data_IF_596928238429
#
_entry.id   IF_596928238429
#
_cell.length_a   1.000
_cell.length_b   1.000
_cell.length_c   1.000
_cell.angle_alpha   90.00
_cell.angle_beta   90.00
_cell.angle_gamma   90.00
#
_symmetry.space_group_name_H-M   'P 1'
#
loop_
_entity.id
_entity.type
_entity.pdbx_description
1 polymer ?
#
# COMPACT_ATOMS: atom_id res chain seq x y z
N UNK A 1 -9.12 -18.86 12.82
CA UNK A 1 -7.59 -18.69 13.36
C UNK A 1 -6.47 -19.46 12.18
N UNK A 2 -5.75 -18.45 11.66
CA UNK A 2 -5.22 -18.90 10.82
C UNK A 2 -3.96 -20.47 11.19
N UNK A 3 -4.15 -21.24 10.24
CA UNK A 3 -3.00 -22.64 10.86
C UNK A 3 -1.44 -22.01 10.56
N UNK A 4 -0.52 -22.22 11.26
CA UNK A 4 0.93 -22.43 10.93
C UNK A 4 1.53 -22.29 9.44
N UNK A 5 0.84 -23.61 9.02
CA UNK A 5 0.95 -24.10 7.74
C UNK A 5 0.16 -22.89 6.99
N UNK A 6 -1.04 -22.41 7.15
CA UNK A 6 -1.65 -21.36 5.90
C UNK A 6 -1.06 -20.11 6.43
N UNK A 7 -0.07 -19.60 7.09
CA UNK A 7 0.45 -18.09 7.45
C UNK A 7 1.56 -18.67 6.33
N UNK A 8 2.35 -19.82 6.35
CA UNK A 8 3.24 -20.39 5.25
C UNK A 8 3.05 -20.22 4.39
N UNK A 9 2.31 -20.59 3.78
CA UNK A 9 1.51 -20.93 2.31
C UNK A 9 1.81 -19.36 1.97
N UNK A 10 0.45 -18.86 2.72
CA UNK A 10 0.57 -17.04 2.63
C UNK A 10 1.99 -16.26 2.20
N UNK A 11 2.53 -16.59 3.38
CA UNK A 11 3.87 -15.50 2.71
C UNK A 11 5.06 -16.11 1.56
N UNK A 12 4.95 -17.57 1.47
CA UNK A 12 5.49 -17.59 0.24
C UNK A 12 5.31 -17.47 -1.12
N UNK A 13 3.55 -17.05 -1.19
CA UNK A 13 2.76 -16.58 -2.46
C UNK A 13 2.84 -15.06 -2.19
N UNK A 14 3.32 -14.11 -1.43
CA UNK A 14 3.32 -12.81 -0.95
C UNK A 14 4.54 -12.71 -1.40
N UNK A 15 5.92 -13.55 -1.11
CA UNK A 15 7.11 -13.56 -2.12
C UNK A 15 7.36 -13.45 -3.24
N UNK A 16 6.42 -13.99 -3.51
CA UNK A 16 6.70 -14.07 -5.17
C UNK A 16 5.98 -13.34 -6.29
N UNK A 17 5.17 -12.67 -5.42
CA UNK A 17 3.59 -11.83 -6.39
C UNK A 17 3.66 -10.32 -5.44
N UNK A 18 4.41 -10.04 -4.76
CA UNK A 18 3.95 -9.07 -4.23
C UNK A 18 5.86 -8.40 -3.81
N UNK A 19 5.54 -7.15 -4.42
CA UNK A 19 6.77 -6.04 -4.00
C UNK A 19 6.71 -5.08 -3.31
N UNK A 20 7.10 -4.24 -2.39
CA UNK A 20 7.05 -2.80 -1.74
C UNK A 20 7.36 -1.92 -2.35
N UNK A 21 6.55 -0.95 -2.66
CA UNK A 21 7.32 0.63 -2.85
C UNK A 21 6.56 1.62 -1.64
N UNK A 22 8.19 1.74 -1.46
CA UNK A 22 8.03 3.11 -0.18
C UNK A 22 8.80 4.34 -1.00
N UNK A 23 8.26 5.22 -0.26
CA UNK A 23 8.86 6.32 -0.04
C UNK A 23 9.26 6.84 1.34
N UNK A 24 11.06 7.24 1.32
CA UNK A 24 11.21 7.68 2.49
C UNK A 24 10.52 9.41 2.31
N UNK A 25 10.30 9.71 3.55
CA UNK A 25 10.14 10.93 4.23
C UNK A 25 10.25 11.00 5.45
N UNK A 26 9.67 12.50 5.66
CA UNK A 26 10.58 13.01 7.17
C UNK A 26 9.29 12.52 8.00
N UNK A 27 9.73 12.49 9.26
CA UNK A 27 9.12 11.91 10.63
C UNK A 27 7.74 12.71 10.54
N UNK A 28 7.73 13.99 10.46
CA UNK A 28 6.39 14.83 10.66
C UNK A 28 5.44 14.53 9.92
N UNK A 29 6.18 14.64 8.25
CA UNK A 29 4.97 14.35 7.36
C UNK A 29 4.28 13.16 7.53
N UNK A 30 4.94 11.99 7.78
CA UNK A 30 4.42 10.42 8.24
C UNK A 30 3.70 10.91 9.12
N UNK A 31 3.42 11.67 10.14
CA UNK A 31 2.91 11.84 11.47
C UNK A 31 1.74 12.42 10.86
N UNK A 32 1.94 13.76 10.14
CA UNK A 32 0.98 14.15 9.35
C UNK A 32 0.08 13.27 8.92
N UNK A 33 0.72 12.93 7.74
CA UNK A 33 -0.49 11.47 7.13
C UNK A 33 -0.95 10.46 8.07
N UNK A 34 -0.41 10.02 9.03
CA UNK A 34 -1.26 9.20 9.92
C UNK A 34 -2.59 9.68 10.64
N UNK A 35 -2.22 10.49 11.31
CA UNK A 35 -3.46 11.75 11.69
C UNK A 35 -4.52 11.74 10.92
N UNK A 36 -4.11 12.65 9.35
CA UNK A 36 -5.22 12.45 8.54
C UNK A 36 -5.90 11.19 8.09
N UNK A 37 -5.24 10.20 7.99
CA UNK A 37 -5.87 8.85 7.75
C UNK A 37 -6.54 8.00 9.20
N UNK A 38 -6.27 8.46 10.18
CA UNK A 38 -7.25 8.21 11.27
C UNK A 38 -8.29 8.43 11.49
N UNK A 39 -8.09 10.14 11.46
CA UNK A 39 -9.35 11.17 11.13
C UNK A 39 -10.60 10.87 10.15
N UNK A 40 -9.77 10.57 8.78
CA UNK A 40 -10.88 10.03 7.55
C UNK A 40 -11.78 8.36 8.05
N UNK A 41 -10.96 7.59 8.86
CA UNK A 41 -10.97 6.34 9.06
C UNK A 41 -10.52 5.59 7.85
N UNK A 42 -9.92 5.89 7.70
CA UNK A 42 -8.60 5.05 6.22
C UNK A 42 -6.84 5.03 6.77
N UNK A 43 -6.48 3.85 6.26
CA UNK A 43 -5.11 3.28 6.31
C UNK A 43 -4.45 4.09 5.19
N UNK A 44 -2.92 4.02 6.12
CA UNK A 44 -1.99 4.80 5.05
C UNK A 44 -1.61 4.08 3.89
N UNK A 45 -1.73 2.21 3.97
CA UNK A 45 -1.74 1.36 2.75
C UNK A 45 -2.30 1.97 1.82
N UNK A 46 -3.90 1.74 2.27
CA UNK A 46 -5.38 2.35 1.26
C UNK A 46 -4.84 3.66 0.57
N UNK A 47 -4.81 4.09 1.18
CA UNK A 47 -4.60 5.88 0.55
C UNK A 47 -3.35 5.66 -0.41
N UNK A 48 -2.06 4.95 -0.41
CA UNK A 48 -1.62 5.10 -1.26
C UNK A 48 -1.15 3.71 -2.29
N UNK A 49 -2.17 3.03 -2.32
CA UNK A 49 -3.01 2.09 -3.39
C UNK A 49 -3.83 3.19 -3.94
N UNK A 50 -4.95 3.61 -3.71
CA UNK A 50 -5.50 4.28 -4.03
C UNK A 50 -4.94 5.33 -4.84
N UNK A 51 -3.95 6.38 -4.35
CA UNK A 51 -3.13 7.18 -4.65
C UNK A 51 -2.24 6.49 -6.19
N UNK A 52 -1.67 5.64 -6.28
CA UNK A 52 -0.57 4.95 -7.33
C UNK A 52 -2.10 4.22 -8.47
N UNK A 53 -3.15 4.09 -8.06
CA UNK A 53 -4.16 3.51 -9.01
C UNK A 53 -4.57 4.18 -9.79
N UNK A 54 -4.71 5.68 -9.02
CA UNK A 54 -4.98 6.70 -9.92
C UNK A 54 -3.99 7.13 -10.74
N UNK A 55 -2.91 7.25 -10.06
CA UNK A 55 -2.05 7.67 -11.11
C UNK A 55 -1.62 7.08 -11.93
N UNK A 56 -1.91 5.42 -12.16
CA UNK A 56 -1.76 4.56 -13.27
C UNK A 56 -2.98 4.52 -14.09
N UNK A 57 -3.94 4.95 -13.90
CA UNK A 57 -5.13 5.15 -14.24
C UNK A 57 -4.79 6.35 -15.29
N UNK A 58 -4.41 7.84 -14.48
CA UNK A 58 -3.53 8.85 -15.86
C UNK A 58 -3.19 8.56 -16.70
N UNK A 59 -1.61 7.89 -16.38
CA UNK A 59 -0.98 7.69 -17.24
C UNK A 59 -0.66 6.65 -18.10
N UNK A 60 -1.46 5.61 -17.99
CA UNK A 60 -1.38 4.14 -18.45
C UNK A 60 -2.27 4.27 -19.88
N UNK A 61 -3.10 5.63 -20.22
CA UNK A 61 -3.76 5.66 -21.49
C UNK A 61 -2.89 6.79 -22.18
N UNK A 62 -1.63 6.43 -22.60
CA UNK A 62 -0.79 7.39 -23.74
C UNK A 62 0.37 5.97 -24.14
N UNK A 63 -0.79 4.85 -24.58
CA UNK A 63 -0.27 4.32 -25.76
C UNK A 63 -1.54 3.53 -26.25
N UNK A 64 -2.06 4.34 -27.37
CA UNK A 64 -2.62 3.71 -28.40
C UNK A 64 -2.07 4.93 -29.47
#
# INVERSE_FOLDING_TARGET
MVTSAKRKSNNAWDKANMTVLGCKVRKDYADRVRAVCAAHGDTVNALLRDALDKYLEEHEERKS
#
